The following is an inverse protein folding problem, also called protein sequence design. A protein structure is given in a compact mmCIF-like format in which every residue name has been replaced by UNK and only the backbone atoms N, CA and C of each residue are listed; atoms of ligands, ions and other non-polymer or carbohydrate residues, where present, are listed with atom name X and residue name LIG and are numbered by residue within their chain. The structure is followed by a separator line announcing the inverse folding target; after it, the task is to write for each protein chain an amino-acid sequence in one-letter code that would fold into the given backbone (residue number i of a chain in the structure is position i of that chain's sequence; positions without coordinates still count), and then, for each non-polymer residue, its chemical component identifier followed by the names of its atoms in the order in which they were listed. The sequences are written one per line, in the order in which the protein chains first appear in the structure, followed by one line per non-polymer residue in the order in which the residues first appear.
data_IF_008942742771
#
_entry.id   IF_008942742771
#
_cell.length_a   1.000
_cell.length_b   1.000
_cell.length_c   1.000
_cell.angle_alpha   90.00
_cell.angle_beta   90.00
_cell.angle_gamma   90.00
#
_symmetry.space_group_name_H-M   'P 1'
#
loop_
_entity.id
_entity.type
_entity.pdbx_description
1 polymer ?
#
# COMPACT_ATOMS: atom_id res chain seq x y z
N UNK A 1 81.60 -1.79 -27.35
CA UNK A 1 81.93 -0.11 -27.79
C UNK A 1 82.04 0.28 -26.32
N UNK A 2 82.93 1.11 -25.61
CA UNK A 2 82.51 1.78 -24.38
C UNK A 2 81.54 2.93 -24.80
N UNK A 3 81.00 3.21 -24.24
CA UNK A 3 79.66 4.42 -23.88
C UNK A 3 80.36 5.38 -22.56
N UNK A 4 80.59 6.95 -23.48
CA UNK A 4 80.76 7.63 -22.70
C UNK A 4 80.14 8.91 -22.74
N UNK A 5 79.74 9.54 -22.09
CA UNK A 5 79.40 11.00 -21.47
C UNK A 5 80.12 11.92 -20.98
N UNK A 6 79.85 12.95 -22.01
CA UNK A 6 80.70 14.26 -21.51
C UNK A 6 79.97 15.31 -21.34
N UNK A 7 79.76 15.57 -19.80
CA UNK A 7 79.29 17.38 -19.81
C UNK A 7 80.41 18.09 -19.54
N UNK A 8 79.58 19.05 -20.39
CA UNK A 8 80.66 20.11 -20.27
C UNK A 8 80.21 21.67 -19.53
N UNK A 9 81.14 22.42 -18.72
CA UNK A 9 80.47 23.34 -17.67
C UNK A 9 81.68 24.51 -17.73
N UNK A 10 81.48 25.26 -16.80
CA UNK A 10 82.20 26.72 -16.60
C UNK A 10 83.10 26.08 -15.75
N UNK A 11 83.70 24.95 -15.54
CA UNK A 11 84.28 24.02 -14.47
C UNK A 11 85.64 23.06 -15.16
N UNK A 12 84.99 22.81 -16.40
CA UNK A 12 85.97 21.86 -17.29
C UNK A 12 84.86 20.52 -18.03
N UNK A 13 85.39 20.32 -18.90
CA UNK A 13 84.86 18.63 -19.10
C UNK A 13 85.11 17.69 -18.49
N UNK A 14 83.97 16.72 -18.04
CA UNK A 14 83.92 15.64 -16.87
C UNK A 14 83.18 14.56 -18.06
N UNK A 15 84.18 13.11 -18.06
CA UNK A 15 83.08 12.31 -19.10
C UNK A 15 83.10 10.98 -17.89
N UNK A 16 81.70 10.54 -18.29
CA UNK A 16 81.66 9.40 -17.05
C UNK A 16 81.85 8.13 -18.34
N UNK A 17 82.11 7.38 -17.70
CA UNK A 17 81.97 5.53 -18.06
C UNK A 17 80.92 4.83 -18.05
N UNK A 18 79.43 4.31 -18.97
CA UNK A 18 78.77 3.65 -18.76
C UNK A 18 79.40 1.88 -18.91
N UNK A 19 78.63 1.06 -18.43
CA UNK A 19 78.36 -0.60 -18.86
C UNK A 19 78.68 -0.96 -19.93
N UNK A 20 79.06 -1.87 -20.72
CA UNK A 20 78.90 -1.99 -22.13
C UNK A 20 76.88 -2.31 -22.82
N UNK A 21 76.41 -3.04 -22.20
CA UNK A 21 74.73 -2.99 -21.75
C UNK A 21 74.14 -1.36 -21.52
N UNK A 22 74.84 -0.46 -21.27
CA UNK A 22 73.87 0.82 -21.15
C UNK A 22 72.87 1.13 -22.02
N UNK A 23 73.61 1.18 -23.26
CA UNK A 23 72.67 1.63 -24.03
C UNK A 23 71.52 1.09 -24.50
N UNK A 24 71.63 -0.21 -24.45
CA UNK A 24 70.40 -1.51 -24.95
C UNK A 24 69.24 -1.20 -23.53
N UNK A 25 69.97 -1.10 -22.20
CA UNK A 25 69.12 -1.05 -21.12
C UNK A 25 68.14 -0.21 -21.07
N UNK A 26 68.77 1.55 -21.68
CA UNK A 26 68.43 2.63 -21.62
C UNK A 26 67.25 2.56 -22.41
N UNK A 27 67.54 1.74 -23.83
CA UNK A 27 66.33 1.90 -24.72
C UNK A 27 65.30 1.14 -24.15
N UNK A 28 66.06 -0.22 -23.67
CA UNK A 28 64.71 -0.75 -23.25
C UNK A 28 63.85 -0.16 -21.73
N UNK A 29 64.57 0.65 -21.20
CA UNK A 29 63.29 1.55 -20.19
C UNK A 29 63.15 2.77 -21.01
N UNK A 30 63.24 3.13 -22.01
CA UNK A 30 62.45 4.23 -23.15
C UNK A 30 61.55 3.35 -23.15
N UNK A 31 61.19 2.36 -24.21
CA UNK A 31 60.24 1.71 -24.79
C UNK A 31 59.14 1.39 -23.85
N UNK A 32 59.84 0.90 -22.43
CA UNK A 32 58.86 0.32 -21.32
C UNK A 32 58.25 2.00 -21.23
N UNK A 33 58.56 3.16 -20.67
CA UNK A 33 58.19 4.00 -20.37
C UNK A 33 56.91 4.59 -21.52
N UNK A 34 57.38 4.37 -22.83
CA UNK A 34 56.49 4.57 -23.62
C UNK A 34 54.91 3.59 -23.96
N UNK A 35 55.37 1.98 -23.80
CA UNK A 35 54.27 1.45 -23.63
C UNK A 35 53.66 1.46 -22.13
N UNK A 36 53.93 1.72 -21.18
CA UNK A 36 53.24 2.06 -20.16
C UNK A 36 52.41 3.42 -20.41
N UNK A 37 53.27 4.46 -21.06
CA UNK A 37 52.06 5.80 -21.29
C UNK A 37 51.22 5.53 -22.57
N UNK A 38 51.37 4.44 -23.86
CA UNK A 38 50.48 4.54 -24.26
C UNK A 38 49.47 3.30 -23.68
N UNK A 39 49.90 2.15 -22.66
CA UNK A 39 48.37 1.78 -21.93
C UNK A 39 47.58 2.94 -21.36
N UNK A 40 48.31 3.54 -20.35
CA UNK A 40 47.15 4.63 -19.70
C UNK A 40 46.53 5.91 -20.92
N UNK A 41 46.90 5.75 -21.86
CA UNK A 41 46.07 6.31 -22.85
C UNK A 41 44.89 5.51 -23.31
N UNK A 42 45.23 4.77 -23.67
CA UNK A 42 44.13 3.78 -23.84
C UNK A 42 43.26 3.27 -23.57
N UNK A 43 43.80 3.26 -21.89
CA UNK A 43 42.95 3.08 -20.52
C UNK A 43 41.76 4.13 -20.39
N UNK A 44 42.61 5.32 -20.43
CA UNK A 44 41.60 6.87 -20.22
C UNK A 44 40.66 6.79 -21.61
N UNK A 45 41.01 6.72 -22.15
CA UNK A 45 40.36 6.69 -23.68
C UNK A 45 38.48 5.56 -23.60
N UNK A 46 39.35 4.55 -23.03
CA UNK A 46 38.02 3.33 -22.88
C UNK A 46 37.15 3.61 -21.44
N UNK A 47 37.87 4.50 -20.67
CA UNK A 47 37.35 4.64 -19.90
C UNK A 47 36.01 6.37 -20.31
N UNK A 48 36.60 7.51 -21.07
CA UNK A 48 35.93 8.27 -21.73
C UNK A 48 34.50 7.51 -22.25
N UNK A 49 34.76 6.64 -22.96
CA UNK A 49 33.74 5.49 -23.54
C UNK A 49 32.70 5.46 -23.02
N UNK A 50 33.04 4.36 -22.21
CA UNK A 50 32.29 3.87 -21.25
C UNK A 50 31.46 5.14 -20.00
N UNK A 51 32.09 6.09 -19.40
CA UNK A 51 31.39 7.31 -18.80
C UNK A 51 30.37 7.89 -20.32
N UNK A 52 30.57 7.92 -20.93
CA UNK A 52 29.49 8.69 -22.03
C UNK A 52 28.53 7.87 -22.01
N UNK A 53 28.44 6.29 -22.51
CA UNK A 53 27.37 5.52 -22.62
C UNK A 53 26.44 5.65 -21.15
N UNK A 54 27.24 5.57 -20.35
CA UNK A 54 26.80 5.37 -18.86
C UNK A 54 25.44 6.99 -18.65
N UNK A 55 26.40 8.14 -19.69
CA UNK A 55 25.64 8.96 -19.10
C UNK A 55 23.64 9.49 -19.94
N UNK A 56 24.22 8.03 -21.13
CA UNK A 56 23.09 8.55 -22.04
C UNK A 56 21.70 7.11 -21.76
N UNK A 57 22.49 6.49 -20.72
CA UNK A 57 21.69 5.19 -20.50
C UNK A 57 21.15 6.16 -18.83
N UNK A 58 21.42 6.73 -18.55
CA UNK A 58 21.33 7.74 -17.10
C UNK A 58 20.37 8.50 -17.89
N UNK A 59 20.24 9.15 -18.71
CA UNK A 59 19.71 10.12 -19.38
C UNK A 59 18.44 9.29 -20.45
N UNK A 60 17.80 7.99 -20.45
CA UNK A 60 17.33 7.37 -20.69
C UNK A 60 16.37 6.71 -19.45
N UNK A 61 16.85 6.42 -18.56
CA UNK A 61 16.05 6.04 -17.66
C UNK A 61 15.59 7.16 -16.81
N UNK A 62 15.96 8.45 -16.96
CA UNK A 62 14.95 9.71 -16.49
C UNK A 62 14.12 10.31 -17.25
N UNK A 63 14.28 9.65 -18.59
CA UNK A 63 12.90 10.04 -19.44
C UNK A 63 12.23 8.66 -19.27
N UNK A 64 12.37 7.99 -19.42
CA UNK A 64 11.20 6.52 -18.56
C UNK A 64 10.65 7.19 -17.64
N UNK A 65 11.49 7.35 -16.60
CA UNK A 65 10.89 7.62 -14.96
C UNK A 65 9.98 8.78 -15.21
N UNK A 66 10.57 9.71 -16.39
CA UNK A 66 9.10 11.11 -16.16
C UNK A 66 7.74 10.67 -17.24
N UNK A 67 8.49 9.49 -18.35
CA UNK A 67 7.17 8.79 -18.49
C UNK A 67 6.17 8.17 -17.59
N UNK A 68 7.01 7.32 -17.14
CA UNK A 68 6.41 6.46 -15.79
C UNK A 68 5.22 7.17 -15.00
N UNK A 69 5.65 8.54 -14.39
CA UNK A 69 4.98 9.15 -13.59
C UNK A 69 3.75 10.06 -14.23
N UNK A 70 4.05 10.48 -15.45
CA UNK A 70 2.58 11.09 -16.28
C UNK A 70 1.67 9.64 -16.22
N UNK A 71 1.97 8.74 -16.55
CA UNK A 71 1.18 7.40 -16.91
C UNK A 71 0.49 7.05 -15.80
N UNK A 72 1.50 7.20 -14.14
CA UNK A 72 0.60 6.58 -13.67
C UNK A 72 -0.64 8.14 -13.18
N UNK A 73 -0.21 9.03 -13.19
CA UNK A 73 -0.86 10.64 -12.85
C UNK A 73 -2.52 9.65 -13.42
N UNK A 74 -2.28 9.88 -14.93
CA UNK A 74 -3.35 9.52 -15.73
C UNK A 74 -4.38 8.24 -15.45
N UNK A 75 -3.61 7.18 -14.71
CA UNK A 75 -4.06 6.54 -14.53
C UNK A 75 -4.54 6.22 -13.22
N UNK A 76 -4.12 7.32 -12.53
CA UNK A 76 -4.69 7.82 -11.18
C UNK A 76 -5.80 8.72 -11.07
N UNK A 77 -5.82 9.69 -11.87
CA UNK A 77 -7.13 10.42 -12.63
C UNK A 77 -8.32 9.72 -13.31
N UNK A 78 -7.90 8.29 -14.48
CA UNK A 78 -8.75 7.84 -14.84
C UNK A 78 -9.38 6.79 -13.64
N UNK A 79 -8.81 6.61 -12.89
CA UNK A 79 -9.11 5.32 -11.70
C UNK A 79 -9.99 5.92 -10.86
N UNK A 80 -10.14 7.37 -10.40
CA UNK A 80 -10.93 8.40 -9.51
C UNK A 80 -12.04 8.88 -10.25
N UNK A 81 -12.14 8.83 -11.55
CA UNK A 81 -12.82 9.20 -12.01
C UNK A 81 -13.96 8.04 -12.65
N UNK A 82 -13.55 6.62 -12.85
CA UNK A 82 -14.39 5.66 -12.40
C UNK A 82 -14.63 5.48 -11.29
N UNK A 83 -13.93 5.34 -10.63
CA UNK A 83 -14.83 5.24 -8.97
C UNK A 83 -15.69 6.46 -8.73
N UNK A 84 -15.47 8.06 -9.55
CA UNK A 84 -17.01 8.56 -9.25
C UNK A 84 -18.23 8.07 -9.80
N UNK A 85 -18.10 7.46 -11.54
CA UNK A 85 -19.02 6.58 -12.32
C UNK A 85 -19.20 5.54 -11.22
N UNK A 86 -18.46 4.53 -10.48
CA UNK A 86 -18.81 3.83 -10.25
C UNK A 86 -20.26 3.90 -8.77
N UNK A 87 -19.63 4.91 -7.89
CA UNK A 87 -19.94 5.68 -6.81
C UNK A 87 -21.64 5.87 -7.15
N UNK A 88 -21.53 7.14 -8.37
CA UNK A 88 -22.54 6.91 -8.85
C UNK A 88 -23.90 5.89 -9.83
N UNK A 89 -23.63 5.13 -10.04
CA UNK A 89 -23.73 4.21 -10.51
C UNK A 89 -24.72 3.26 -9.30
N UNK A 90 -23.95 3.39 -8.42
CA UNK A 90 -24.07 2.31 -7.11
C UNK A 90 -25.46 3.10 -6.40
N UNK A 91 -25.11 4.70 -6.28
CA UNK A 91 -26.45 5.63 -5.83
C UNK A 91 -27.84 5.27 -6.60
N UNK A 92 -27.54 4.99 -7.99
CA UNK A 92 -28.44 4.76 -8.95
C UNK A 92 -29.64 3.53 -9.41
N UNK A 93 -28.17 2.56 -8.88
CA UNK A 93 -28.79 1.13 -8.45
C UNK A 93 -29.51 1.46 -7.01
N UNK A 94 -28.90 1.59 -6.36
CA UNK A 94 -30.02 2.18 -4.97
C UNK A 94 -31.14 3.02 -4.85
N UNK A 95 -31.21 3.87 -5.56
CA UNK A 95 -32.17 4.36 -6.35
C UNK A 95 -33.77 3.60 -6.84
N UNK A 96 -32.55 2.84 -7.75
CA UNK A 96 -33.83 1.55 -8.36
C UNK A 96 -34.24 0.67 -7.42
N UNK A 97 -33.11 0.22 -6.77
CA UNK A 97 -33.77 -1.05 -5.87
C UNK A 97 -34.20 -0.37 -4.88
N UNK A 98 -34.21 0.74 -4.08
CA UNK A 98 -34.98 1.56 -3.27
C UNK A 98 -36.56 1.95 -4.16
N UNK A 99 -36.38 1.95 -5.51
CA UNK A 99 -37.74 2.00 -6.16
C UNK A 99 -38.29 1.31 -6.63
N UNK A 100 -37.35 0.06 -6.64
CA UNK A 100 -38.29 -1.31 -6.87
C UNK A 100 -39.10 -1.87 -5.43
N UNK A 101 -38.01 -1.65 -4.67
CA UNK A 101 -38.61 -1.70 -3.09
C UNK A 101 -39.93 -0.74 -2.67
N UNK A 102 -40.03 0.05 -2.94
CA UNK A 102 -40.70 1.30 -3.17
C UNK A 102 -41.76 0.69 -3.59
N UNK A 103 -42.00 0.06 -5.11
CA UNK A 103 -42.85 -0.35 -5.56
C UNK A 103 -43.67 -1.73 -5.30
N UNK A 104 -42.75 -2.77 -4.46
CA UNK A 104 -42.79 -3.69 -3.86
C UNK A 104 -44.25 -3.09 -2.28
N UNK A 105 -43.68 -2.07 -1.69
CA UNK A 105 -43.69 -1.84 -1.07
C UNK A 105 -45.85 -1.00 -0.52
N UNK A 106 -45.17 -0.19 -1.70
CA UNK A 106 -46.27 0.12 -2.14
C UNK A 106 -48.14 -0.52 -2.34
N UNK A 107 -47.92 -1.57 -2.17
CA UNK A 107 -49.36 -2.72 -1.90
C UNK A 107 -48.81 -3.32 -0.29
N UNK A 108 -47.89 -2.83 0.22
CA UNK A 108 -47.77 -2.85 1.32
C UNK A 108 -47.82 -1.89 2.63
N UNK A 109 -48.36 -0.67 2.19
CA UNK A 109 -48.86 0.73 2.96
C UNK A 109 -48.73 0.49 4.74
N UNK A 110 -47.48 1.68 4.90
CA UNK A 110 -48.55 2.72 6.11
C UNK A 110 -48.51 1.34 7.42
N UNK A 111 -47.16 1.18 8.15
CA UNK A 111 -47.56 1.26 9.85
C UNK A 111 -46.08 1.08 10.27
N UNK A 112 -44.75 1.72 10.44
CA UNK A 112 -44.47 1.89 11.59
C UNK A 112 -42.97 2.70 11.53
N UNK A 113 -42.94 4.04 12.50
CA UNK A 113 -42.05 4.77 12.06
C UNK A 113 -40.73 3.83 13.26
N UNK A 114 -39.80 4.03 12.82
CA UNK A 114 -38.63 4.56 13.86
C UNK A 114 -38.53 3.56 14.72
N UNK A 115 -38.44 1.95 14.66
CA UNK A 115 -37.38 0.94 15.60
C UNK A 115 -37.69 -0.54 14.87
N UNK A 116 -36.68 -0.86 14.42
CA UNK A 116 -36.98 -2.03 14.12
C UNK A 116 -37.10 -3.11 15.88
N UNK A 117 -38.27 -3.17 16.13
CA UNK A 117 -38.62 -4.03 17.33
C UNK A 117 -37.63 -5.61 17.19
N UNK A 118 -36.52 -5.72 17.08
CA UNK A 118 -35.78 -7.05 16.94
C UNK A 118 -36.47 -7.97 18.33
N UNK A 119 -37.33 -8.83 17.94
CA UNK A 119 -37.13 -9.93 19.26
C UNK A 119 -36.10 -10.30 19.65
N UNK A 120 -35.92 -10.92 21.17
CA UNK A 120 -34.44 -11.10 21.77
C UNK A 120 -33.91 -12.32 20.72
N UNK A 121 -34.38 -13.19 20.39
CA UNK A 121 -33.67 -14.18 19.34
C UNK A 121 -33.15 -13.41 18.12
N UNK A 122 -33.75 -12.62 17.40
CA UNK A 122 -33.33 -11.55 16.13
C UNK A 122 -32.32 -10.48 16.72
N UNK A 123 -32.45 -10.11 17.58
CA UNK A 123 -31.28 -9.44 18.39
C UNK A 123 -29.98 -10.22 18.40
N UNK A 124 -30.11 -11.26 18.81
CA UNK A 124 -28.91 -12.26 19.22
C UNK A 124 -28.17 -12.99 17.68
N UNK A 125 -28.82 -13.53 16.93
CA UNK A 125 -28.69 -13.59 15.23
C UNK A 125 -27.96 -11.82 15.06
N UNK A 126 -28.76 -10.95 15.32
CA UNK A 126 -28.11 -9.88 14.36
C UNK A 126 -26.71 -9.62 15.07
N UNK A 127 -26.71 -9.53 16.70
CA UNK A 127 -25.13 -9.15 16.48
C UNK A 127 -24.09 -10.21 16.69
N UNK A 128 -24.37 -11.52 16.12
CA UNK A 128 -23.60 -12.35 15.48
C UNK A 128 -23.41 -12.23 14.20
N UNK A 129 -23.72 -12.10 13.36
CA UNK A 129 -23.81 -11.95 11.87
C UNK A 129 -23.29 -10.54 11.73
N UNK A 130 -24.12 -9.40 12.23
CA UNK A 130 -23.45 -7.93 11.82
C UNK A 130 -22.55 -7.52 12.71
N UNK A 131 -21.28 -6.79 11.68
CA UNK A 131 -20.11 -6.18 12.32
C UNK A 131 -20.34 -5.49 13.31
N UNK A 132 -19.85 -5.66 14.55
CA UNK A 132 -21.05 -4.64 15.90
C UNK A 132 -19.65 -4.52 16.85
N UNK A 133 -19.51 -3.40 17.21
CA UNK A 133 -18.38 -2.78 18.51
C UNK A 133 -17.22 -2.73 17.83
N UNK A 134 -16.24 -2.50 18.89
CA UNK A 134 -14.94 -2.20 18.30
C UNK A 134 -14.03 -3.46 18.29
N UNK A 135 -13.27 -3.06 17.16
CA UNK A 135 -11.88 -4.47 17.00
C UNK A 135 -10.89 -4.21 17.53
N UNK A 136 -10.38 -3.21 18.73
CA UNK A 136 -9.40 -2.89 19.44
C UNK A 136 -10.11 -2.46 20.50
N UNK A 137 -9.29 -2.45 21.76
CA UNK A 137 -9.40 -1.69 22.55
C UNK A 137 -9.45 -0.18 22.44
N UNK A 138 -10.62 0.43 22.54
CA UNK A 138 -11.13 1.77 22.47
C UNK A 138 -10.38 3.13 23.03
N UNK A 139 -9.73 3.32 22.21
CA UNK A 139 -8.46 4.38 22.79
C UNK A 139 -8.47 6.01 21.64
N UNK A 140 -9.78 6.08 21.15
CA UNK A 140 -10.15 6.80 20.35
C UNK A 140 -9.42 6.82 18.66
N UNK A 141 -10.45 7.63 18.14
CA UNK A 141 -9.96 7.82 16.28
C UNK A 141 -9.06 8.66 16.03
N UNK A 142 -8.21 7.81 15.63
CA UNK A 142 -7.05 9.23 14.66
C UNK A 142 -7.04 9.64 13.41
N UNK A 143 -8.14 9.04 12.25
CA UNK A 143 -8.76 9.15 11.03
C UNK A 143 -10.11 8.70 10.76
N UNK A 144 -10.77 9.51 10.38
CA UNK A 144 -12.78 9.25 10.30
C UNK A 144 -12.50 8.63 8.77
N UNK A 145 -13.66 7.80 8.44
CA UNK A 145 -14.20 7.54 7.27
C UNK A 145 -14.80 8.96 6.07
N UNK A 146 -14.56 8.66 4.95
CA UNK A 146 -15.04 9.43 4.17
C UNK A 146 -14.43 10.24 3.22
N UNK A 147 -14.56 11.64 2.84
CA UNK A 147 -13.92 12.58 1.80
C UNK A 147 -12.70 13.26 2.87
N UNK A 148 -11.45 13.10 2.77
CA UNK A 148 -10.41 13.77 3.36
C UNK A 148 -8.94 14.09 2.96
N UNK A 149 -8.25 14.98 2.99
CA UNK A 149 -6.96 15.48 2.53
C UNK A 149 -6.15 14.40 2.88
N UNK A 150 -5.33 13.50 1.91
CA UNK A 150 -4.59 12.30 2.26
C UNK A 150 -3.01 12.37 2.73
N UNK A 151 -2.62 12.09 3.80
CA UNK A 151 -1.72 12.85 4.95
C UNK A 151 -0.35 13.06 4.31
N UNK A 152 -0.03 11.85 2.84
CA UNK A 152 1.14 11.43 2.07
C UNK A 152 0.34 12.88 1.20
N UNK A 153 -0.31 12.52 0.01
CA UNK A 153 -0.12 12.70 -1.02
C UNK A 153 -0.97 14.45 -1.00
N UNK A 154 -1.31 14.39 0.03
CA UNK A 154 -1.94 16.05 -0.27
C UNK A 154 -3.45 16.60 -0.89
N UNK A 155 -3.84 14.98 -1.44
CA UNK A 155 -4.75 15.02 -2.40
C UNK A 155 -6.04 14.32 -1.96
N UNK A 156 -6.90 15.28 -2.28
CA UNK A 156 -8.57 14.62 -1.44
C UNK A 156 -8.36 13.42 -1.66
N UNK A 157 -8.75 12.38 -1.24
CA UNK A 157 -9.33 11.21 -1.60
C UNK A 157 -10.24 11.01 -0.24
N UNK A 158 -11.22 9.46 -0.43
CA UNK A 158 -11.68 8.42 -0.01
C UNK A 158 -10.88 7.98 0.84
N UNK A 159 -11.44 8.03 2.02
CA UNK A 159 -11.29 6.87 3.37
C UNK A 159 -12.13 5.89 3.48
N UNK A 160 -11.04 4.71 2.96
CA UNK A 160 -12.58 3.51 3.11
C UNK A 160 -12.98 2.85 3.88
N UNK A 161 -12.05 3.70 5.35
CA UNK A 161 -12.90 2.89 6.66
C UNK A 161 -12.43 3.86 7.52
N UNK A 162 -11.58 3.17 9.05
CA UNK A 162 -11.66 4.21 10.05
C UNK A 162 -10.01 4.03 10.84
N UNK A 163 -9.49 4.58 10.73
CA UNK A 163 -7.83 4.73 11.86
C UNK A 163 -7.62 4.50 13.42
N UNK A 164 -7.66 3.35 13.94
CA UNK A 164 -8.17 3.51 15.68
C UNK A 164 -6.94 3.74 16.20
N UNK A 165 -6.59 4.38 17.45
CA UNK A 165 -5.22 4.42 17.55
C UNK A 165 -5.02 3.32 18.49
N UNK A 166 -3.72 2.74 18.18
CA UNK A 166 -3.40 1.17 18.25
C UNK A 166 -1.71 1.20 18.84
N UNK A 167 -0.98 0.90 19.68
CA UNK A 167 0.38 0.74 19.75
C UNK A 167 0.39 -0.40 18.86
N UNK A 168 1.42 -0.45 18.27
CA UNK A 168 2.36 -2.05 18.03
C UNK A 168 1.95 -3.16 18.76
N UNK A 169 1.20 -4.24 18.09
CA UNK A 169 0.85 -5.50 19.22
C UNK A 169 -0.55 -5.34 20.10
N UNK A 170 -1.11 -4.59 19.95
CA UNK A 170 -2.51 -4.17 20.38
C UNK A 170 -3.45 -5.44 19.78
N UNK A 171 -3.93 -6.62 20.59
CA UNK A 171 -5.04 -7.42 19.96
C UNK A 171 -5.73 -6.55 19.41
N UNK A 172 -6.11 -7.36 18.04
CA UNK A 172 -7.67 -6.99 17.37
C UNK A 172 -8.44 -8.58 17.51
N UNK A 173 -9.75 -8.21 17.10
CA UNK A 173 -10.87 -9.23 17.30
C UNK A 173 -12.18 -9.15 15.91
N UNK A 174 -12.18 -10.48 15.66
CA UNK A 174 -13.75 -10.33 15.18
C UNK A 174 -14.76 -9.27 15.80
N UNK A 175 -15.15 -8.27 14.49
CA UNK A 175 -16.85 -7.94 14.87
C UNK A 175 -17.92 -8.47 14.88
N UNK A 176 -17.79 -9.59 14.10
CA UNK A 176 -18.84 -10.57 13.93
C UNK A 176 -18.20 -12.10 13.25
N UNK A 177 -19.32 -13.00 13.43
CA UNK A 177 -19.36 -14.39 13.48
C UNK A 177 -19.09 -14.20 11.74
N UNK A 178 -18.02 -15.43 11.36
CA UNK A 178 -17.45 -15.22 9.75
C UNK A 178 -16.34 -16.38 8.97
N UNK A 179 -15.89 -16.18 8.06
CA UNK A 179 -14.44 -17.06 7.60
C UNK A 179 -13.76 -15.98 7.16
N UNK A 180 -12.39 -16.60 7.33
CA UNK A 180 -11.60 -15.64 6.99
C UNK A 180 -11.34 -15.83 5.44
N UNK A 181 -11.36 -14.76 5.11
CA UNK A 181 -11.32 -14.57 3.23
C UNK A 181 -9.68 -14.39 3.36
N UNK A 182 -8.96 -13.49 3.72
CA UNK A 182 -7.32 -13.30 3.56
C UNK A 182 -6.93 -13.39 5.09
N UNK A 183 -5.73 -13.49 4.64
CA UNK A 183 -4.61 -13.26 5.94
C UNK A 183 -3.43 -13.55 5.32
N UNK A 184 -2.72 -11.96 5.48
CA UNK A 184 -1.03 -12.02 4.88
C UNK A 184 -0.53 -10.75 4.34
N UNK A 185 0.28 -10.71 4.09
CA UNK A 185 0.70 -9.50 3.37
C UNK A 185 -0.05 -9.55 1.75
N UNK A 186 -0.83 -8.47 1.79
CA UNK A 186 -1.46 -7.89 1.26
C UNK A 186 -0.85 -6.94 -0.55
N UNK A 187 0.58 -6.69 -0.43
CA UNK A 187 1.05 -6.46 -1.53
C UNK A 187 0.61 -5.31 -1.84
N UNK A 188 -0.34 -4.60 -1.02
CA UNK A 188 -0.65 -3.12 -1.42
C UNK A 188 -0.36 -2.38 -0.05
N UNK A 189 -1.05 -0.93 -0.29
CA UNK A 189 -0.83 0.14 0.90
C UNK A 189 -1.95 -0.47 2.19
N UNK A 190 -2.59 -1.11 2.38
CA UNK A 190 -2.69 -1.89 3.69
C UNK A 190 -1.42 -2.64 4.15
N UNK A 191 -0.53 -2.98 3.66
CA UNK A 191 0.49 -3.97 4.70
C UNK A 191 -0.05 -5.27 4.81
N UNK A 192 0.11 -5.28 5.83
CA UNK A 192 -0.55 -6.71 6.71
C UNK A 192 -1.77 -6.48 7.07
N UNK A 193 -2.89 -7.57 6.23
CA UNK A 193 -4.59 -7.58 6.20
C UNK A 193 -4.80 -8.65 6.62
N UNK A 194 -6.03 -9.03 7.58
CA UNK A 194 -6.73 -10.09 7.70
C UNK A 194 -8.07 -9.12 7.03
N UNK A 195 -8.89 -9.76 6.27
CA UNK A 195 -10.34 -9.96 5.42
C UNK A 195 -11.14 -11.01 5.83
N UNK A 196 -12.40 -10.37 6.66
CA UNK A 196 -12.94 -11.54 7.69
C UNK A 196 -14.39 -11.42 6.16
N UNK A 197 -15.03 -12.45 5.91
CA UNK A 197 -16.54 -12.36 5.26
C UNK A 197 -17.38 -12.98 6.18
N UNK A 198 -18.53 -12.21 6.28
CA UNK A 198 -19.49 -12.50 6.86
C UNK A 198 -20.97 -12.99 6.53
N UNK A 199 -21.89 -13.04 7.02
CA UNK A 199 -23.12 -13.42 6.36
C UNK A 199 -23.55 -12.17 5.52
N UNK A 200 -24.82 -12.55 4.99
CA UNK A 200 -25.34 -11.57 4.68
C UNK A 200 -24.61 -9.92 3.44
N UNK A 201 -23.91 -10.76 2.96
CA UNK A 201 -22.95 -9.79 2.30
C UNK A 201 -21.70 -8.66 3.15
N UNK A 202 -21.69 -8.76 4.40
CA UNK A 202 -21.07 -7.89 5.22
C UNK A 202 -19.16 -8.71 5.20
N UNK A 203 -18.58 -7.81 5.12
CA UNK A 203 -16.89 -8.33 5.01
C UNK A 203 -15.98 -6.97 6.08
N UNK A 204 -15.46 -7.40 6.80
CA UNK A 204 -14.61 -6.65 7.48
C UNK A 204 -13.16 -6.58 7.53
N UNK A 205 -12.28 -5.57 7.41
CA UNK A 205 -11.12 -5.60 7.03
C UNK A 205 -10.21 -5.37 7.80
N UNK A 206 -8.88 -5.50 8.14
CA UNK A 206 -7.97 -5.14 9.54
C UNK A 206 -6.68 -5.05 8.72
N UNK A 207 -6.05 -3.66 8.71
CA UNK A 207 -4.87 -3.54 7.94
C UNK A 207 -3.58 -2.62 8.93
N UNK A 208 -2.74 -2.78 8.18
CA UNK A 208 -1.50 -2.18 9.01
C UNK A 208 -1.08 -3.29 9.98
N UNK A 209 -1.64 -4.65 10.09
CA UNK A 209 -1.36 -5.30 11.33
C UNK A 209 0.31 -5.54 11.31
N UNK A 210 0.83 -6.25 12.47
CA UNK A 210 2.16 -6.55 12.75
C UNK A 210 1.72 -8.38 12.54
N UNK A 211 1.30 -8.58 12.84
CA UNK A 211 0.92 -10.26 13.32
C UNK A 211 -0.57 -10.60 12.74
N UNK A 212 -0.74 -11.47 11.67
CA UNK A 212 -1.73 -11.90 10.99
C UNK A 212 -1.53 -13.42 11.14
N UNK A 213 -0.50 -14.50 11.91
CA UNK A 213 -0.51 -15.64 11.92
C UNK A 213 -1.48 -16.26 12.22
N UNK A 214 -2.32 -15.51 13.52
CA UNK A 214 -3.44 -15.79 14.55
C UNK A 214 -4.52 -17.09 13.52
N UNK A 215 -4.62 -16.02 12.24
CA UNK A 215 -5.59 -16.77 11.97
C UNK A 215 -5.49 -17.06 10.21
N UNK A 216 -5.56 -18.28 9.66
CA UNK A 216 -5.68 -18.60 8.17
C UNK A 216 -6.59 -18.58 7.55
N UNK A 217 -6.11 -18.20 5.89
CA UNK A 217 -7.57 -18.17 5.15
C UNK A 217 -8.05 -19.67 5.31
N UNK A 218 -9.22 -19.50 5.16
CA UNK A 218 -10.59 -20.70 5.30
C UNK A 218 -10.90 -21.02 6.65
N UNK A 219 -10.59 -20.05 7.44
CA UNK A 219 -10.53 -20.20 9.19
C UNK A 219 -12.14 -19.75 9.32
N UNK A 220 -13.01 -20.55 10.19
CA UNK A 220 -13.92 -20.27 10.86
C UNK A 220 -13.44 -19.00 12.07
N UNK A 221 -14.42 -18.26 12.23
CA UNK A 221 -13.98 -17.00 13.16
C UNK A 221 -15.32 -16.82 13.80
N UNK A 222 -15.52 -16.73 15.01
CA UNK A 222 -16.39 -16.36 16.11
C UNK A 222 -16.37 -14.71 16.26
N UNK A 223 -17.47 -13.94 16.27
CA UNK A 223 -17.21 -12.55 17.24
C UNK A 223 -16.19 -12.87 18.41
N UNK A 224 -15.42 -11.74 18.65
CA UNK A 224 -14.39 -11.56 19.85
C UNK A 224 -13.28 -12.55 19.77
N UNK A 225 -13.10 -13.46 18.66
CA UNK A 225 -12.49 -14.27 18.50
C UNK A 225 -11.08 -13.29 17.93
N UNK A 226 -9.69 -13.72 19.18
CA UNK A 226 -8.36 -13.02 18.47
C UNK A 226 -8.36 -13.32 17.16
N UNK A 227 -7.94 -11.85 15.92
CA UNK A 227 -7.15 -12.23 15.02
C UNK A 227 -5.76 -11.77 14.55
N UNK A 228 -5.25 -11.52 15.36
CA UNK A 228 -3.99 -10.60 15.20
C UNK A 228 -3.50 -9.59 16.04
N UNK A 229 -2.67 -9.15 15.66
CA UNK A 229 -2.46 -7.87 16.43
C UNK A 229 -1.91 -6.39 15.52
N UNK A 230 -2.22 -5.33 15.78
CA UNK A 230 -1.89 -4.33 15.00
C UNK A 230 -0.60 -4.15 15.54
N UNK A 231 -0.31 -2.59 13.60
CA UNK A 231 1.16 -2.81 13.70
C UNK A 231 1.51 -1.59 12.91
N UNK A 232 2.43 -0.92 12.24
CA UNK A 232 2.43 -0.11 11.40
C UNK A 232 3.13 -0.73 10.01
N UNK A 233 2.35 -1.52 9.28
CA UNK A 233 2.88 -2.25 8.00
C UNK A 233 2.29 -1.36 7.12
N UNK A 234 2.42 -1.34 5.45
CA UNK A 234 2.09 -1.12 4.34
C UNK A 234 2.56 0.67 4.76
N UNK A 235 1.15 1.44 3.52
CA UNK A 235 1.16 3.08 3.65
C UNK A 235 1.17 3.13 4.94
N UNK A 236 1.55 3.34 6.44
CA UNK A 236 0.63 3.48 7.24
C UNK A 236 2.01 5.02 7.97
N UNK A 237 1.62 6.09 8.39
CA UNK A 237 2.30 7.15 9.14
C UNK A 237 2.78 6.87 10.43
N UNK A 238 2.24 6.04 11.17
CA UNK A 238 2.72 5.95 12.68
C UNK A 238 1.63 4.54 13.18
N UNK A 239 1.73 3.78 14.31
CA UNK A 239 0.92 2.68 14.51
C UNK A 239 -0.61 3.02 14.51
N UNK A 240 -1.36 2.37 14.10
CA UNK A 240 -2.91 2.33 14.31
C UNK A 240 -3.41 1.00 14.00
N UNK A 241 -4.40 0.65 13.67
CA UNK A 241 -5.41 -0.03 13.10
C UNK A 241 -6.47 0.69 12.20
N UNK A 242 -6.08 0.20 10.69
CA UNK A 242 -7.30 0.82 9.73
C UNK A 242 -8.22 -0.14 9.61
N UNK A 243 -9.35 0.01 9.76
CA UNK A 243 -10.88 -0.80 9.99
C UNK A 243 -11.85 -0.36 9.13
N UNK A 244 -12.14 -1.57 8.39
CA UNK A 244 -13.25 -1.39 7.02
C UNK A 244 -14.40 -2.18 7.49
N UNK A 245 -15.58 -1.97 7.32
CA UNK A 245 -16.68 -2.37 7.32
C UNK A 245 -17.37 -1.81 5.65
N UNK A 246 -17.56 -2.99 5.01
CA UNK A 246 -18.06 -3.10 3.53
C UNK A 246 -19.20 -4.24 3.52
N UNK A 247 -20.02 -3.73 2.50
CA UNK A 247 -21.46 -4.61 2.28
C UNK A 247 -21.43 -4.65 0.72
N UNK A 248 -21.32 -5.96 -0.13
CA UNK A 248 -21.03 -6.01 -1.81
C UNK A 248 -20.36 -5.51 -2.11
N UNK A 249 -19.10 -5.18 -1.59
CA UNK A 249 -17.57 -4.46 -2.03
C UNK A 249 -17.68 -2.94 -2.09
N UNK A 250 -18.74 -2.65 -1.44
CA UNK A 250 -19.01 -1.36 -0.92
C UNK A 250 -18.20 -0.73 0.56
N UNK A 251 -17.42 0.17 0.99
CA UNK A 251 -17.33 0.59 2.01
C UNK A 251 -18.70 1.26 3.04
N UNK A 252 -18.57 0.92 3.84
CA UNK A 252 -19.85 1.74 5.05
C UNK A 252 -18.77 2.50 5.78
N UNK A 253 -19.71 3.68 6.23
CA UNK A 253 -18.88 4.31 7.93
C UNK A 253 -18.55 3.29 9.00
N UNK A 254 -17.77 2.97 9.41
CA UNK A 254 -17.23 1.73 10.68
C UNK A 254 -17.78 2.50 11.82
N UNK A 255 -17.97 3.62 12.05
CA UNK A 255 -18.54 4.56 13.36
C UNK A 255 -20.24 3.29 13.71
N UNK A 256 -21.03 3.61 12.34
CA UNK A 256 -22.49 3.43 12.68
C UNK A 256 -22.42 1.85 13.23
N UNK A 257 -21.13 1.02 12.29
CA UNK A 257 -21.16 -0.43 13.59
C UNK A 257 -20.48 -0.47 14.95
N UNK A 258 -19.49 0.28 14.62
CA UNK A 258 -19.13 0.00 16.29
C UNK A 258 -19.56 0.71 17.40
N UNK A 259 -20.48 1.69 17.52
CA UNK A 259 -21.06 2.59 18.18
C UNK A 259 -22.65 1.77 18.74
N UNK A 260 -23.39 1.42 17.29
CA UNK A 260 -24.46 0.83 16.63
C UNK A 260 -25.64 1.96 17.35
N UNK A 261 -25.27 2.85 17.35
CA UNK A 261 -26.16 4.28 17.97
C UNK A 261 -26.56 4.45 16.40
N UNK A 262 -27.93 4.24 15.71
CA UNK A 262 -28.67 4.71 15.07
C UNK A 262 -28.55 3.92 13.42
N UNK A 263 -28.03 2.34 13.51
CA UNK A 263 -27.34 2.24 12.49
C UNK A 263 -28.15 1.69 11.38
N UNK A 264 -29.41 1.42 11.51
CA UNK A 264 -30.21 1.81 10.58
C UNK A 264 -30.43 2.43 9.87
N UNK A 265 -30.70 4.05 9.87
CA UNK A 265 -30.95 5.14 9.38
C UNK A 265 -29.85 5.91 8.79
N UNK A 266 -28.65 5.80 9.55
CA UNK A 266 -27.17 6.31 9.21
C UNK A 266 -26.73 5.61 8.18
N UNK A 267 -26.81 4.58 7.65
CA UNK A 267 -26.11 3.31 6.95
C UNK A 267 -27.21 3.11 6.19
N UNK A 268 -27.77 3.49 4.99
CA UNK A 268 -28.66 3.10 3.66
C UNK A 268 -28.27 2.85 2.86
N UNK A 269 -27.08 2.59 2.75
CA UNK A 269 -26.60 1.47 1.41
C UNK A 269 -26.98 0.17 1.49
N UNK A 270 -27.25 0.10 2.83
CA UNK A 270 -27.66 -1.30 3.45
C UNK A 270 -29.44 -1.63 3.24
N UNK A 271 -29.68 -2.65 2.76
CA UNK A 271 -31.35 -2.79 2.54
C UNK A 271 -31.89 -3.75 4.11
N UNK A 272 -31.78 -2.66 5.01
CA UNK A 272 -32.07 -3.01 6.13
C UNK A 272 -33.18 -4.06 6.50
N UNK A 273 -34.19 -3.61 5.77
CA UNK A 273 -35.95 -4.80 5.89
C UNK A 273 -35.00 -6.17 5.18
N UNK A 274 -35.00 -6.16 4.00
CA UNK A 274 -34.58 -7.46 3.33
C UNK A 274 -33.71 -8.10 4.10
N UNK A 275 -32.52 -7.54 4.91
CA UNK A 275 -31.40 -8.19 5.78
C UNK A 275 -32.10 -8.82 7.06
N UNK A 276 -32.92 -7.96 7.82
CA UNK A 276 -33.59 -8.04 8.97
C UNK A 276 -34.30 -9.49 8.49
N UNK A 277 -35.02 -9.33 7.89
CA UNK A 277 -35.38 -10.81 7.38
C UNK A 277 -35.14 -12.23 6.88
N UNK A 278 -33.77 -11.86 5.84
CA UNK A 278 -33.45 -12.74 5.90
C UNK A 278 -32.23 -12.96 7.58
N UNK A 279 -32.12 -12.77 8.09
CA UNK A 279 -31.87 -13.22 9.50
C UNK A 279 -32.69 -14.02 10.35
N UNK A 280 -34.44 -13.27 10.41
CA UNK A 280 -34.87 -14.02 11.03
C UNK A 280 -34.69 -15.18 10.21
N UNK A 281 -35.35 -15.55 9.01
CA UNK A 281 -35.34 -16.59 8.36
C UNK A 281 -34.10 -17.80 8.90
N UNK A 282 -32.92 -17.31 8.58
CA UNK A 282 -31.81 -17.97 9.15
C UNK A 282 -31.73 -18.88 10.51
#
# INVERSE_FOLDING_TARGET
MKTYVSITDSSGNKKYEFSPNFRRNLLLGAVFLVSIFLLLLLSNLSLKLKNSDLEDILQKIYAQNLELRNSNEELLKARNDLTKELDKSGEELSNLELMAALQETNLKEQKQNGSLNLSSNLSLKFKKVIPSGWPVQNRGVTDSYGERIHPVSRVKRLHHGIDLRASVGTPAYATADGFVKFSGDSGTGYGKLVSIAHNFGFETRYAHMENVDVVRMGQWVKKGDLIGYTGNTGLSTGPHLHYEVRFLDHSLDPINFMEQTGLFYKERKVPWNATAKAIEDF
#
